data_IF_047992834348
#
_entry.id   IF_047992834348
#
_cell.length_a   1.000
_cell.length_b   1.000
_cell.length_c   1.000
_cell.angle_alpha   90.00
_cell.angle_beta   90.00
_cell.angle_gamma   90.00
#
_symmetry.space_group_name_H-M   'P 1'
#
loop_
_entity.id
_entity.type
_entity.pdbx_description
1 polymer ?
#
# COMPACT_ATOMS: atom_id res chain seq x y z
N UNK A 1 -8.65 -3.65 -30.87
CA UNK A 1 -7.53 -3.07 -31.68
C UNK A 1 -6.22 -2.54 -31.16
N UNK A 2 -5.39 -3.42 -31.01
CA UNK A 2 -3.85 -2.80 -30.02
C UNK A 2 -3.52 -1.51 -30.74
N UNK A 3 -3.95 -1.06 -31.59
CA UNK A 3 -4.03 0.67 -31.84
C UNK A 3 -4.64 1.32 -32.03
N UNK A 4 -5.21 2.45 -32.00
CA UNK A 4 -6.43 3.40 -32.16
C UNK A 4 -6.04 4.51 -31.47
N UNK A 5 -6.19 5.54 -32.34
CA UNK A 5 -5.51 7.09 -31.97
C UNK A 5 -6.83 8.02 -32.75
N UNK A 6 -8.00 7.33 -32.79
CA UNK A 6 -8.64 8.81 -33.20
C UNK A 6 -9.56 9.33 -32.63
N UNK A 7 -8.79 10.04 -31.67
CA UNK A 7 -9.24 10.99 -30.75
C UNK A 7 -8.80 10.53 -29.70
N UNK A 8 -9.83 11.67 -28.39
CA UNK A 8 -9.42 10.65 -26.71
C UNK A 8 -9.73 9.77 -26.47
N UNK A 9 -9.41 8.93 -25.41
CA UNK A 9 -9.37 7.64 -24.89
C UNK A 9 -10.16 7.20 -24.18
N UNK A 10 -11.57 7.69 -24.36
CA UNK A 10 -12.98 8.02 -23.38
C UNK A 10 -13.30 6.73 -22.55
N UNK A 11 -11.94 5.58 -22.84
CA UNK A 11 -12.03 4.77 -21.76
C UNK A 11 -11.25 4.84 -20.36
N UNK A 12 -10.23 5.50 -20.53
CA UNK A 12 -9.74 6.40 -19.63
C UNK A 12 -10.32 7.22 -18.37
N UNK A 13 -11.79 7.79 -19.32
CA UNK A 13 -12.73 8.21 -17.91
C UNK A 13 -13.33 7.32 -16.82
N UNK A 14 -13.19 6.49 -17.36
CA UNK A 14 -14.66 5.59 -16.29
C UNK A 14 -13.61 4.43 -15.40
N UNK A 15 -12.54 4.37 -16.33
CA UNK A 15 -11.12 3.89 -15.16
C UNK A 15 -11.18 4.62 -13.98
N UNK A 16 -11.65 4.04 -12.39
CA UNK A 16 -11.26 4.85 -12.11
C UNK A 16 -12.19 5.79 -11.51
N UNK A 17 -13.39 5.87 -12.39
CA UNK A 17 -14.82 6.60 -12.14
C UNK A 17 -15.36 6.35 -11.21
N UNK A 18 -15.55 4.80 -9.90
CA UNK A 18 -16.51 4.21 -9.15
C UNK A 18 -17.84 4.72 -9.58
N UNK A 19 -18.01 4.37 -10.91
CA UNK A 19 -19.58 4.31 -11.04
C UNK A 19 -20.33 6.14 -11.22
N UNK A 20 -19.03 7.16 -11.15
CA UNK A 20 -19.73 8.50 -10.98
C UNK A 20 -19.92 9.08 -12.27
N UNK A 21 -19.71 8.67 -13.52
CA UNK A 21 -19.76 8.80 -14.41
C UNK A 21 -20.51 7.85 -15.92
N UNK A 22 -20.96 6.33 -15.13
CA UNK A 22 -21.57 5.49 -15.93
C UNK A 22 -21.65 3.75 -15.39
N UNK A 23 -22.12 3.08 -16.04
CA UNK A 23 -22.07 1.59 -15.40
C UNK A 23 -21.29 1.05 -16.63
N UNK A 24 -20.09 0.52 -16.34
CA UNK A 24 -19.08 -0.84 -16.88
C UNK A 24 -20.61 -1.85 -16.87
N UNK A 25 -20.37 -2.55 -18.27
CA UNK A 25 -21.19 -3.76 -18.90
C UNK A 25 -20.49 -4.82 -19.01
N UNK A 26 -19.15 -4.33 -19.83
CA UNK A 26 -18.36 -4.82 -20.91
C UNK A 26 -16.79 -4.11 -20.70
N UNK A 27 -15.82 -5.65 -20.55
CA UNK A 27 -14.38 -5.09 -20.58
C UNK A 27 -13.35 -5.83 -21.27
N UNK A 28 -13.02 -5.82 -22.39
CA UNK A 28 -11.64 -6.57 -23.06
C UNK A 28 -10.60 -5.92 -22.41
N UNK A 29 -9.56 -6.99 -21.53
CA UNK A 29 -8.66 -7.45 -21.00
C UNK A 29 -7.27 -7.72 -21.58
N UNK A 30 -6.37 -7.64 -21.80
CA UNK A 30 -5.03 -7.93 -21.92
C UNK A 30 -4.42 -9.05 -21.25
N UNK A 31 -4.15 -10.47 -21.89
CA UNK A 31 -3.56 -11.10 -20.93
C UNK A 31 -2.08 -11.34 -21.03
N UNK A 32 -0.99 -11.86 -20.31
CA UNK A 32 -0.22 -11.58 -19.65
C UNK A 32 0.59 -13.25 -19.88
N UNK A 33 1.72 -13.42 -19.98
CA UNK A 33 2.50 -14.57 -19.69
C UNK A 33 2.22 -15.28 -18.74
N UNK A 34 2.37 -16.48 -18.52
CA UNK A 34 2.13 -17.07 -16.98
C UNK A 34 4.04 -17.18 -17.25
N UNK A 35 4.30 -16.63 -15.52
CA UNK A 35 5.19 -16.53 -14.74
C UNK A 35 6.03 -17.63 -15.07
N UNK A 36 7.27 -17.94 -15.16
CA UNK A 36 8.17 -19.35 -14.79
C UNK A 36 8.61 -19.08 -13.57
N UNK A 37 9.33 -20.05 -13.23
CA UNK A 37 9.77 -20.78 -11.48
C UNK A 37 9.77 -18.87 -11.11
N UNK A 38 9.05 -19.17 -9.87
CA UNK A 38 8.77 -18.22 -8.74
C UNK A 38 9.46 -18.40 -7.21
N UNK A 39 10.58 -17.61 -6.95
CA UNK A 39 10.81 -17.76 -5.27
C UNK A 39 10.78 -16.94 -4.78
N UNK A 40 9.99 -17.28 -3.53
CA UNK A 40 9.39 -16.42 -2.70
C UNK A 40 10.38 -16.20 -1.05
N UNK A 41 10.77 -15.38 -0.85
CA UNK A 41 11.55 -14.66 0.02
C UNK A 41 11.01 -13.57 0.92
N UNK A 42 11.19 -14.17 2.29
CA UNK A 42 10.90 -13.44 3.58
C UNK A 42 12.25 -13.26 4.31
N UNK A 43 12.19 -11.58 4.41
CA UNK A 43 14.02 -11.00 4.93
C UNK A 43 13.48 -10.00 5.73
N UNK A 44 14.22 -10.26 6.80
CA UNK A 44 13.80 -9.04 8.25
C UNK A 44 14.48 -7.77 7.91
N UNK A 45 14.54 -6.68 8.12
CA UNK A 45 15.21 -5.23 8.33
C UNK A 45 14.82 -4.11 9.06
N UNK A 46 15.90 -3.93 9.86
CA UNK A 46 15.10 -3.17 11.19
C UNK A 46 14.54 -2.30 11.00
N UNK A 47 14.27 -1.64 9.73
CA UNK A 47 13.59 -0.19 9.57
C UNK A 47 12.84 -0.18 7.90
N UNK A 48 12.08 0.80 7.59
CA UNK A 48 11.60 1.48 6.34
C UNK A 48 12.55 1.85 5.51
N UNK A 49 13.55 2.69 6.21
CA UNK A 49 15.00 2.70 5.58
C UNK A 49 15.52 1.79 4.54
N UNK A 50 15.29 0.48 5.92
CA UNK A 50 16.43 -0.74 5.34
C UNK A 50 15.64 -1.00 4.58
N UNK A 51 14.10 -1.31 4.60
CA UNK A 51 13.24 -1.82 3.65
C UNK A 51 13.57 -1.32 1.91
N UNK A 52 13.49 -0.30 2.07
CA UNK A 52 13.82 1.01 0.41
C UNK A 52 15.14 0.87 0.12
N UNK A 53 16.12 0.52 0.82
CA UNK A 53 17.98 0.54 0.84
C UNK A 53 17.64 -1.12 -0.21
N UNK A 54 16.78 -2.33 1.05
CA UNK A 54 16.77 -3.61 0.08
C UNK A 54 15.74 -3.40 -1.42
N UNK A 55 15.00 -2.54 -1.05
CA UNK A 55 14.84 -2.70 -2.84
C UNK A 55 15.37 -2.06 -3.95
N UNK A 56 16.16 -0.86 -3.67
CA UNK A 56 17.06 -0.53 -4.39
C UNK A 56 18.13 -1.77 -5.04
N UNK A 57 18.09 -2.69 -4.24
CA UNK A 57 19.58 -3.65 -4.59
C UNK A 57 18.64 -4.96 -4.81
N UNK A 58 17.77 -5.22 -4.97
CA UNK A 58 16.59 -6.01 -5.20
C UNK A 58 16.58 -5.63 -7.51
N UNK A 59 16.35 -4.20 -7.30
CA UNK A 59 16.14 -3.49 -8.70
C UNK A 59 17.41 -3.74 -9.62
N UNK A 60 18.58 -3.53 -8.78
CA UNK A 60 20.01 -3.88 -9.93
C UNK A 60 20.25 -5.29 -10.04
N UNK A 61 19.53 -6.33 -9.75
CA UNK A 61 19.44 -7.59 -10.14
C UNK A 61 18.89 -7.74 -11.59
N UNK A 62 19.38 -8.61 -12.13
CA UNK A 62 18.47 -9.30 -13.51
C UNK A 62 16.89 -9.86 -12.70
N UNK A 63 16.62 -10.18 -11.69
CA UNK A 63 15.08 -10.59 -11.20
C UNK A 63 14.38 -9.64 -12.10
N UNK A 64 13.23 -10.79 -12.42
CA UNK A 64 11.71 -9.89 -12.94
C UNK A 64 11.37 -10.24 -11.40
N UNK A 65 10.84 -9.17 -10.74
CA UNK A 65 10.35 -8.99 -9.74
C UNK A 65 8.61 -9.02 -10.17
N UNK A 66 8.12 -9.84 -9.04
CA UNK A 66 6.76 -9.64 -9.25
C UNK A 66 6.29 -9.52 -8.12
N UNK A 67 6.72 -9.21 -7.12
CA UNK A 67 5.72 -8.13 -5.52
C UNK A 67 7.00 -8.16 -5.12
N UNK A 68 6.94 -6.66 -4.17
CA UNK A 68 7.78 -6.27 -2.91
C UNK A 68 7.08 -5.57 -2.15
N UNK A 69 6.65 -6.65 -1.29
CA UNK A 69 5.79 -5.88 -0.05
C UNK A 69 6.87 -5.71 1.03
N UNK A 70 6.30 -4.90 2.07
CA UNK A 70 6.82 -5.26 3.32
C UNK A 70 5.50 -4.89 4.24
N UNK A 71 5.94 -5.12 6.01
CA UNK A 71 5.26 -4.97 6.73
C UNK A 71 5.70 -4.45 8.21
N UNK A 72 5.78 -4.23 8.87
CA UNK A 72 6.04 -3.95 10.35
C UNK A 72 6.23 -4.77 11.28
N UNK A 73 6.82 -4.87 12.32
CA UNK A 73 6.82 -6.13 13.47
C UNK A 73 5.20 -6.14 14.00
N UNK A 74 4.45 -4.89 13.96
CA UNK A 74 3.30 -4.57 14.82
C UNK A 74 2.64 -5.18 13.77
N UNK A 75 2.63 -5.28 12.86
CA UNK A 75 1.92 -6.27 11.67
C UNK A 75 2.09 -7.62 11.76
N UNK A 76 3.02 -8.25 12.04
CA UNK A 76 3.73 -9.40 12.02
C UNK A 76 3.28 -10.29 13.41
N UNK A 77 2.92 -9.21 14.40
CA UNK A 77 2.41 -9.59 15.87
C UNK A 77 1.15 -10.20 16.13
N UNK A 78 0.51 -8.90 15.52
CA UNK A 78 -1.24 -8.66 15.13
C UNK A 78 -1.37 -10.17 14.15
N UNK A 79 -1.09 -10.64 13.56
CA UNK A 79 -1.01 -11.92 12.59
C UNK A 79 -1.01 -13.15 13.32
N UNK A 80 0.20 -12.91 13.97
CA UNK A 80 1.01 -14.26 14.66
C UNK A 80 0.08 -14.47 16.06
N UNK A 81 -0.57 -13.47 16.61
CA UNK A 81 -1.78 -13.67 17.63
C UNK A 81 -3.17 -14.01 17.39
N UNK A 82 -3.45 -13.63 16.01
CA UNK A 82 -5.09 -13.88 15.30
C UNK A 82 -4.85 -15.07 14.90
N UNK A 83 -3.96 -15.52 13.91
CA UNK A 83 -3.67 -16.60 13.64
C UNK A 83 -3.00 -17.99 13.75
N UNK A 84 -2.32 -17.84 15.32
CA UNK A 84 -1.86 -18.98 16.07
C UNK A 84 -0.54 -19.35 14.93
N UNK A 85 -0.04 -18.83 14.24
CA UNK A 85 1.28 -19.00 13.45
C UNK A 85 2.35 -18.67 13.94
N UNK A 86 3.40 -19.65 13.98
CA UNK A 86 4.76 -19.76 14.66
C UNK A 86 5.16 -18.72 12.99
N UNK A 87 6.32 -17.81 13.98
CA UNK A 87 6.61 -16.86 13.36
C UNK A 87 7.87 -17.84 12.42
N UNK A 88 8.54 -17.09 10.89
CA UNK A 88 8.67 -17.93 9.94
C UNK A 88 10.22 -17.66 10.31
N UNK A 89 10.94 -16.75 11.09
CA UNK A 89 12.38 -16.02 11.20
C UNK A 89 12.72 -16.32 12.65
N UNK A 90 13.84 -16.51 12.98
CA UNK A 90 13.75 -16.68 14.33
C UNK A 90 14.31 -15.44 15.11
N UNK A 91 14.84 -14.66 14.32
CA UNK A 91 15.05 -13.32 14.94
C UNK A 91 13.59 -12.16 14.97
N UNK A 92 13.47 -11.31 15.99
CA UNK A 92 12.79 -10.32 15.65
C UNK A 92 13.39 -9.03 14.61
N UNK A 93 12.73 -8.64 13.70
CA UNK A 93 13.33 -7.04 13.32
C UNK A 93 11.73 -5.96 13.42
N UNK A 94 12.17 -4.77 13.27
CA UNK A 94 11.50 -3.80 12.94
C UNK A 94 10.36 -3.65 11.92
N UNK A 95 11.21 -3.84 10.70
CA UNK A 95 10.17 -4.81 9.29
C UNK A 95 10.25 -6.23 8.49
N UNK A 96 9.77 -6.83 7.70
CA UNK A 96 10.02 -7.74 6.95
C UNK A 96 9.36 -7.32 5.79
N UNK A 97 10.36 -7.66 4.29
CA UNK A 97 10.04 -7.66 3.42
C UNK A 97 9.79 -9.18 2.54
N UNK A 98 8.29 -9.41 2.14
CA UNK A 98 8.21 -9.98 1.20
C UNK A 98 8.20 -9.94 -0.50
N UNK A 99 9.38 -10.40 -0.38
CA UNK A 99 9.70 -10.50 -2.04
C UNK A 99 9.42 -11.82 -2.69
N UNK A 100 9.05 -11.27 -4.32
CA UNK A 100 8.40 -12.35 -5.55
C UNK A 100 9.20 -12.10 -6.40
N UNK A 101 10.05 -13.56 -7.09
CA UNK A 101 10.99 -13.05 -8.38
C UNK A 101 10.28 -13.85 -8.64
N UNK A 102 10.42 -14.03 -10.08
CA UNK A 102 10.82 -14.63 -10.76
C UNK A 102 12.44 -14.78 -11.56
N UNK A 103 12.62 -16.26 -11.42
CA UNK A 103 14.10 -16.58 -11.45
C UNK A 103 14.34 -17.32 -12.94
N UNK A 104 15.13 -17.12 -13.41
CA UNK A 104 16.08 -17.45 -14.80
C UNK A 104 17.29 -18.37 -14.53
N UNK A 105 17.66 -19.11 -15.76
CA UNK A 105 18.62 -20.18 -15.83
C UNK A 105 19.83 -19.44 -15.31
N UNK A 106 20.72 -19.47 -14.33
CA UNK A 106 22.20 -18.64 -14.67
C UNK A 106 22.17 -17.69 -13.57
N UNK A 107 20.65 -17.30 -13.18
CA UNK A 107 20.75 -16.43 -11.74
C UNK A 107 21.26 -17.11 -10.22
N UNK A 108 22.38 -16.01 -9.91
CA UNK A 108 22.90 -16.33 -8.48
C UNK A 108 22.35 -16.20 -7.32
N UNK A 109 21.43 -16.94 -7.09
CA UNK A 109 20.16 -16.54 -5.70
C UNK A 109 20.70 -16.13 -4.50
N UNK A 110 21.45 -17.49 -4.59
CA UNK A 110 21.89 -18.26 -3.32
C UNK A 110 23.36 -16.82 -2.81
N UNK A 111 24.08 -16.63 -3.76
CA UNK A 111 25.15 -15.95 -3.86
C UNK A 111 24.61 -14.16 -3.66
N UNK A 112 23.79 -13.91 -4.35
CA UNK A 112 22.86 -12.53 -4.01
C UNK A 112 22.77 -12.33 -2.67
N UNK A 113 21.89 -13.35 -1.88
CA UNK A 113 21.83 -13.41 -0.84
C UNK A 113 22.53 -13.53 0.14
N UNK A 114 23.63 -14.38 0.35
CA UNK A 114 25.11 -13.93 1.17
C UNK A 114 25.23 -12.81 1.06
N UNK A 115 25.34 -12.54 -0.20
CA UNK A 115 25.96 -10.74 -0.07
C UNK A 115 25.09 -9.72 0.63
N UNK A 116 23.63 -9.87 0.72
CA UNK A 116 22.57 -8.92 1.56
C UNK A 116 23.31 -8.89 3.29
N UNK A 117 23.14 -10.17 3.86
CA UNK A 117 23.87 -11.05 4.45
C UNK A 117 25.22 -10.18 4.97
N UNK A 118 26.09 -9.70 4.22
CA UNK A 118 27.38 -9.89 4.51
C UNK A 118 27.48 -8.40 4.24
N UNK A 119 26.82 -8.01 3.75
CA UNK A 119 27.04 -6.29 4.17
C UNK A 119 25.43 -5.46 4.77
N UNK A 120 25.66 -6.51 5.89
CA UNK A 120 24.07 -6.14 7.28
C UNK A 120 22.98 -5.61 6.71
N UNK A 121 22.26 -5.97 5.36
CA UNK A 121 21.23 -5.49 4.89
C UNK A 121 19.91 -6.04 5.49
N UNK A 122 20.04 -7.07 5.60
CA UNK A 122 19.22 -8.33 6.78
C UNK A 122 19.67 -8.84 7.50
N UNK A 123 18.73 -8.86 8.52
CA UNK A 123 19.12 -9.35 9.81
C UNK A 123 19.23 -11.02 9.76
N UNK A 124 18.25 -11.63 8.73
CA UNK A 124 17.22 -13.09 8.88
C UNK A 124 16.76 -12.83 8.05
N UNK A 125 16.65 -13.91 7.52
CA UNK A 125 16.17 -14.73 6.19
C UNK A 125 15.58 -15.64 5.87
N UNK A 126 13.93 -16.17 4.87
CA UNK A 126 13.82 -17.46 4.84
C UNK A 126 13.49 -17.62 3.10
N UNK A 127 13.28 -18.78 2.26
CA UNK A 127 13.26 -18.54 1.00
C UNK A 127 12.17 -20.27 1.41
N UNK A 128 11.16 -20.01 0.32
CA UNK A 128 10.38 -21.26 0.10
C UNK A 128 11.01 -21.97 -0.63
N UNK A 129 10.80 -23.62 -0.28
CA UNK A 129 11.62 -24.52 -0.68
C UNK A 129 10.17 -25.11 -1.48
N UNK A 130 9.36 -24.86 -1.64
CA UNK A 130 7.93 -24.97 -1.80
C UNK A 130 6.21 -24.05 -1.72
N UNK A 131 5.74 -24.75 -2.58
CA UNK A 131 4.31 -23.75 -3.23
C UNK A 131 3.31 -23.77 -1.57
N UNK A 132 3.70 -24.94 -0.71
CA UNK A 132 3.32 -24.49 0.23
C UNK A 132 3.79 -23.45 1.23
N UNK A 133 5.14 -23.75 1.27
CA UNK A 133 5.75 -22.37 2.40
C UNK A 133 5.70 -21.32 1.59
N UNK A 134 5.73 -20.94 0.15
CA UNK A 134 5.41 -19.64 -0.74
C UNK A 134 4.31 -19.41 -0.32
N UNK A 135 2.98 -19.93 0.37
CA UNK A 135 1.67 -19.99 0.80
C UNK A 135 1.84 -19.33 1.88
N UNK A 136 2.59 -19.89 2.46
CA UNK A 136 2.23 -19.50 4.31
C UNK A 136 2.77 -18.47 4.33
N UNK A 137 4.34 -17.72 3.72
CA UNK A 137 5.10 -16.55 3.83
C UNK A 137 3.68 -15.44 3.26
N UNK A 138 3.28 -15.83 2.11
CA UNK A 138 2.38 -15.29 1.47
C UNK A 138 1.02 -15.08 2.47
N UNK A 139 0.65 -15.76 3.31
CA UNK A 139 -0.61 -15.80 4.39
C UNK A 139 0.11 -14.67 5.37
N UNK A 140 1.53 -14.62 5.45
CA UNK A 140 1.61 -13.53 6.63
C UNK A 140 0.68 -11.72 6.02
N UNK A 141 1.61 -11.49 4.75
CA UNK A 141 1.21 -10.15 4.29
C UNK A 141 -0.60 -10.23 4.22
N UNK A 142 -0.83 -11.18 3.22
CA UNK A 142 -2.46 -10.90 3.61
C UNK A 142 -3.04 -11.05 3.84
N UNK A 143 -2.76 -11.90 5.41
CA UNK A 143 -3.46 -11.72 6.65
C UNK A 143 -3.70 -10.60 7.32
N UNK A 144 -2.79 -9.65 6.99
CA UNK A 144 -2.54 -8.48 8.31
C UNK A 144 -4.19 -7.53 8.42
N UNK A 145 -4.76 -7.51 7.36
CA UNK A 145 -6.13 -6.57 7.17
C UNK A 145 -7.59 -7.02 7.93
N UNK A 146 -7.44 -8.62 7.92
CA UNK A 146 -7.78 -9.27 8.78
C UNK A 146 -7.87 -9.34 10.58
N UNK A 147 -6.47 -9.37 10.45
CA UNK A 147 -5.51 -10.11 11.58
C UNK A 147 -5.49 -8.31 12.63
N UNK A 148 -5.23 -6.92 11.93
CA UNK A 148 -5.97 -5.70 12.48
C UNK A 148 -7.42 -5.77 12.89
N UNK A 149 -8.20 -5.95 12.22
CA UNK A 149 -9.55 -5.87 12.76
C UNK A 149 -10.26 -7.35 13.66
N UNK A 150 -9.39 -8.34 13.24
CA UNK A 150 -9.31 -9.23 15.03
C UNK A 150 -9.15 -9.08 15.80
N UNK A 151 -7.76 -7.97 16.09
CA UNK A 151 -7.00 -8.42 17.68
C UNK A 151 -7.35 -6.62 17.93
N UNK A 152 -8.30 -5.87 16.70
CA UNK A 152 -8.55 -4.57 17.93
C UNK A 152 -9.84 -3.93 16.46
N UNK A 153 -9.45 -2.20 16.82
CA UNK A 153 -10.32 -1.60 15.85
C UNK A 153 -9.11 -0.99 15.24
N UNK A 154 -8.64 -1.22 13.93
CA UNK A 154 -8.31 -0.20 13.06
C UNK A 154 -8.83 0.75 12.41
N UNK A 155 -8.09 1.87 12.43
CA UNK A 155 -8.80 3.31 11.62
C UNK A 155 -7.37 3.03 10.56
N UNK A 156 -8.36 3.26 9.53
CA UNK A 156 -7.11 2.76 7.65
C UNK A 156 -7.03 3.43 6.77
N UNK A 157 -5.64 4.07 6.46
CA UNK A 157 -5.45 5.33 5.50
C UNK A 157 -4.87 4.39 4.33
N UNK A 158 -5.11 4.39 3.30
CA UNK A 158 -4.07 4.06 1.73
C UNK A 158 -4.00 5.40 0.95
N UNK A 159 -2.84 5.45 0.94
CA UNK A 159 -1.88 6.83 0.77
C UNK A 159 -0.59 6.40 0.05
N UNK A 160 -0.35 7.02 -1.24
CA UNK A 160 0.75 6.86 -2.65
C UNK A 160 1.93 7.93 -2.37
N UNK A 161 2.57 7.95 -2.25
CA UNK A 161 3.74 8.70 -3.37
C UNK A 161 5.29 8.15 -3.75
N UNK A 162 5.67 9.08 -4.74
CA UNK A 162 6.89 8.42 -5.22
C UNK A 162 7.78 7.72 -4.46
N UNK A 163 8.53 6.67 -4.53
CA UNK A 163 9.16 5.51 -4.01
C UNK A 163 10.11 7.00 -3.15
N UNK A 164 10.98 7.36 -4.37
CA UNK A 164 12.08 8.60 -3.48
C UNK A 164 11.95 9.36 -2.49
N UNK A 165 10.20 9.60 -2.47
CA UNK A 165 9.84 10.56 -0.92
C UNK A 165 9.55 9.87 0.21
N UNK A 166 9.53 8.03 -0.26
CA UNK A 166 9.05 7.56 0.90
C UNK A 166 9.55 7.92 2.10
N UNK A 167 10.98 7.69 1.93
CA UNK A 167 12.04 7.36 3.21
C UNK A 167 11.26 8.95 4.65
N UNK A 168 11.43 10.04 3.70
CA UNK A 168 11.26 11.12 4.52
C UNK A 168 9.80 11.61 4.94
N UNK A 169 8.70 10.99 3.96
CA UNK A 169 7.51 11.10 4.28
C UNK A 169 7.23 10.06 5.72
N UNK A 170 7.99 9.09 5.91
CA UNK A 170 7.47 8.21 6.83
C UNK A 170 8.26 8.27 8.29
N UNK A 171 9.44 9.23 8.10
CA UNK A 171 10.64 9.75 9.33
C UNK A 171 9.18 11.27 9.70
N UNK A 172 8.91 11.96 8.84
CA UNK A 172 7.91 13.36 9.14
C UNK A 172 6.74 12.16 9.66
N UNK A 173 5.58 11.28 9.07
CA UNK A 173 4.77 10.98 9.71
C UNK A 173 5.01 10.50 10.86
N UNK A 174 6.35 9.63 11.48
CA UNK A 174 6.60 9.23 12.79
C UNK A 174 6.56 10.37 13.72
N UNK A 175 6.98 11.59 13.40
CA UNK A 175 7.72 12.72 14.20
C UNK A 175 5.82 13.17 14.91
N UNK A 176 5.39 13.04 13.70
CA UNK A 176 4.07 13.43 14.17
C UNK A 176 2.93 12.61 14.79
N UNK A 177 3.21 11.52 14.62
CA UNK A 177 2.09 10.60 15.86
C UNK A 177 2.97 10.50 16.86
N UNK A 178 4.18 10.53 17.20
CA UNK A 178 4.90 10.43 18.37
C UNK A 178 4.71 11.71 19.21
N UNK A 179 4.41 12.98 18.33
CA UNK A 179 4.27 14.03 19.26
C UNK A 179 2.95 14.28 19.39
N UNK A 180 1.91 13.60 18.59
CA UNK A 180 0.45 13.76 18.52
C UNK A 180 0.01 12.72 19.63
N UNK A 181 0.43 11.61 19.35
CA UNK A 181 -0.34 10.62 19.20
C UNK A 181 0.66 9.51 20.10
N UNK A 182 0.87 9.97 21.33
CA UNK A 182 2.38 8.58 21.37
C UNK A 182 1.90 7.61 21.87
N UNK A 183 0.84 7.34 22.32
CA UNK A 183 0.02 5.81 23.00
C UNK A 183 -0.57 5.31 21.67
N UNK A 184 -0.73 5.81 20.41
CA UNK A 184 -1.38 4.81 19.39
C UNK A 184 -0.04 4.08 18.63
N UNK A 185 -0.86 2.68 18.75
CA UNK A 185 0.22 2.13 17.33
C UNK A 185 -0.14 1.90 16.44
N UNK A 186 1.04 1.94 15.42
CA UNK A 186 0.35 2.00 13.96
C UNK A 186 0.99 1.15 12.95
N UNK A 187 0.16 0.55 13.23
CA UNK A 187 0.70 -0.66 11.76
C UNK A 187 0.71 -0.40 10.48
N UNK A 188 2.23 -0.41 9.97
CA UNK A 188 2.54 -0.06 8.38
C UNK A 188 2.91 -1.50 7.52
N UNK A 189 2.20 -1.03 6.17
CA UNK A 189 2.40 -2.19 5.50
C UNK A 189 2.09 -1.88 3.99
N UNK A 190 2.68 -2.57 2.84
CA UNK A 190 1.93 -2.60 1.51
C UNK A 190 3.04 -2.51 0.55
N UNK A 191 2.55 -2.22 -0.96
CA UNK A 191 3.66 -2.05 -2.08
C UNK A 191 4.04 -1.65 -2.28
N UNK A 192 5.33 -1.29 -1.16
CA UNK A 192 5.95 0.17 -1.35
C UNK A 192 7.36 0.01 -2.39
N UNK A 193 7.36 -1.03 -3.05
CA UNK A 193 7.48 -0.95 -4.45
C UNK A 193 7.11 -0.03 -5.57
N UNK A 194 6.43 0.56 -5.36
CA UNK A 194 5.19 1.26 -6.08
C UNK A 194 4.79 2.80 -5.43
N UNK A 195 5.20 2.34 -4.26
CA UNK A 195 5.17 3.40 -3.52
C UNK A 195 3.49 3.83 -2.59
N UNK A 196 2.95 2.63 -2.56
CA UNK A 196 2.12 2.45 -1.55
C UNK A 196 1.98 2.27 -0.03
N UNK A 197 1.18 2.78 0.69
CA UNK A 197 1.37 2.73 1.89
C UNK A 197 -0.21 2.33 2.78
N UNK A 198 -0.45 1.29 3.10
CA UNK A 198 -1.56 0.98 3.95
C UNK A 198 -1.01 1.64 5.77
N UNK A 199 -1.68 2.46 6.00
CA UNK A 199 -1.38 3.26 7.59
C UNK A 199 -2.56 2.97 8.22
N UNK A 200 -2.07 1.83 9.05
CA UNK A 200 -3.63 1.56 9.68
C UNK A 200 -3.11 1.90 11.14
N UNK A 201 -3.97 2.72 11.76
CA UNK A 201 -3.62 3.55 13.14
C UNK A 201 -4.67 2.38 14.16
N UNK A 202 -4.42 1.79 15.45
CA UNK A 202 -4.98 0.67 15.98
C UNK A 202 -5.59 1.61 17.31
N UNK A 203 -6.91 1.49 17.68
CA UNK A 203 -7.55 2.38 18.85
C UNK A 203 -6.60 1.40 20.45
N UNK A 204 -6.54 2.63 20.78
CA UNK A 204 -5.54 2.03 22.04
C UNK A 204 -6.74 1.38 22.92
N UNK A 205 -6.49 0.38 24.26
CA UNK A 205 -7.45 -0.51 24.43
C UNK A 205 -8.24 0.85 25.78
N UNK A 206 -7.46 1.56 26.55
CA UNK A 206 -8.09 2.46 27.54
C UNK A 206 -9.00 3.82 26.60
N UNK A 207 -8.79 3.81 25.45
CA UNK A 207 -9.68 4.83 24.41
C UNK A 207 -10.86 4.61 23.99
N UNK A 208 -11.89 4.86 24.80
CA UNK A 208 -13.38 4.74 23.87
C UNK A 208 -13.19 4.75 22.43
N UNK A 209 -14.37 4.17 22.16
CA UNK A 209 -14.28 4.05 20.27
C UNK A 209 -15.07 5.67 19.97
N UNK A 210 -15.80 6.34 20.15
CA UNK A 210 -16.48 7.52 20.22
C UNK A 210 -15.54 8.41 20.29
N UNK A 211 -14.37 8.32 21.11
CA UNK A 211 -13.66 9.87 21.44
C UNK A 211 -12.23 9.24 20.17
N UNK A 212 -11.92 7.72 19.82
CA UNK A 212 -11.11 7.20 19.00
C UNK A 212 -11.60 8.07 17.80
N UNK A 213 -12.31 7.78 17.02
CA UNK A 213 -12.79 8.12 15.94
C UNK A 213 -13.28 9.39 15.62
N UNK A 214 -13.47 10.30 16.63
CA UNK A 214 -13.45 11.44 16.76
C UNK A 214 -11.77 12.20 16.55
N UNK A 215 -10.53 11.69 17.15
CA UNK A 215 -9.26 12.01 16.84
C UNK A 215 -8.76 11.21 15.97
N UNK A 216 -9.18 10.15 15.22
CA UNK A 216 -9.14 9.68 14.15
C UNK A 216 -8.83 10.92 12.39
N UNK A 217 -10.40 11.75 13.14
CA UNK A 217 -10.44 13.04 11.77
C UNK A 217 -9.21 13.92 11.79
N UNK A 218 -8.94 14.12 13.24
CA UNK A 218 -7.88 15.42 13.25
C UNK A 218 -6.26 14.44 12.91
N UNK A 219 -6.09 12.73 13.04
CA UNK A 219 -4.81 12.15 12.79
C UNK A 219 -4.91 11.94 11.11
N UNK A 220 -6.38 12.07 10.47
CA UNK A 220 -6.36 11.61 8.91
C UNK A 220 -5.35 13.31 8.50
N UNK A 221 -6.03 14.49 9.01
CA UNK A 221 -5.73 16.06 8.49
C UNK A 221 -4.13 16.21 8.83
N UNK A 222 -3.83 15.45 9.99
CA UNK A 222 -2.20 15.45 10.03
C UNK A 222 -0.97 14.66 9.13
N UNK A 223 -1.88 13.86 8.87
CA UNK A 223 -1.53 12.81 8.03
C UNK A 223 -1.37 13.13 6.60
N UNK A 224 -2.78 13.80 5.54
CA UNK A 224 -2.98 14.55 4.60
C UNK A 224 -2.09 15.93 4.58
N UNK A 225 -2.14 16.55 5.55
CA UNK A 225 -0.83 17.61 5.39
C UNK A 225 0.19 17.31 4.96
N UNK A 226 0.54 16.48 5.57
CA UNK A 226 2.77 15.49 5.79
C UNK A 226 2.79 14.95 4.01
N UNK A 227 1.72 14.44 3.66
CA UNK A 227 1.29 13.96 2.37
C UNK A 227 1.15 14.93 1.16
N UNK A 228 0.82 15.85 1.59
CA UNK A 228 0.91 16.84 0.73
C UNK A 228 1.96 17.75 0.46
N UNK A 229 2.86 17.58 1.04
CA UNK A 229 4.02 18.29 1.03
C UNK A 229 5.14 17.42 0.53
N UNK A 230 4.54 15.80 0.81
CA UNK A 230 5.47 14.80 0.08
C UNK A 230 4.97 14.77 -1.71
N UNK A 231 3.87 15.53 -1.90
CA UNK A 231 3.26 15.41 -3.75
C UNK A 231 2.53 13.73 -3.40
N UNK A 232 2.27 13.53 -2.44
CA UNK A 232 1.16 12.83 -2.39
C UNK A 232 -0.21 12.22 -2.86
N UNK A 233 -0.69 11.34 -3.15
CA UNK A 233 -2.19 10.46 -3.34
C UNK A 233 -2.93 10.20 -1.77
N UNK A 234 -4.08 10.83 -1.74
CA UNK A 234 -4.41 10.28 -0.16
C UNK A 234 -5.15 9.11 -0.24
N UNK A 235 -5.35 8.82 -1.65
CA UNK A 235 -6.05 7.43 -2.39
C UNK A 235 -4.84 6.28 -2.97
N UNK A 236 -4.22 5.30 -2.84
CA UNK A 236 -3.58 4.87 -3.61
C UNK A 236 -4.48 3.87 -4.79
N UNK A 237 -5.34 2.76 -3.53
CA UNK A 237 -5.97 2.21 -4.88
C UNK A 237 -7.44 2.34 -4.32
N UNK A 238 -7.75 2.61 -3.57
CA UNK A 238 -8.91 2.05 -2.61
C UNK A 238 -10.12 3.08 -3.27
N UNK A 239 -10.09 4.39 -3.61
CA UNK A 239 -10.60 5.27 -4.23
C UNK A 239 -10.87 6.28 -3.40
N UNK A 240 -11.78 7.09 -3.71
CA UNK A 240 -12.18 8.41 -2.89
C UNK A 240 -13.36 8.08 -2.20
N UNK A 241 -14.49 8.13 -2.80
CA UNK A 241 -15.82 7.40 -2.23
C UNK A 241 -16.46 8.48 -1.94
N UNK A 242 -17.49 8.28 -0.81
CA UNK A 242 -17.55 8.91 0.06
C UNK A 242 -16.70 10.11 1.00
N UNK A 243 -15.69 8.25 1.66
CA UNK A 243 -15.12 9.20 2.91
C UNK A 243 -14.09 9.74 2.77
N UNK A 244 -13.29 9.67 2.04
CA UNK A 244 -11.96 10.29 1.23
C UNK A 244 -12.69 11.70 0.46
N UNK A 245 -13.34 12.05 0.05
CA UNK A 245 -14.31 13.13 -0.96
C UNK A 245 -13.40 14.67 -0.15
N UNK A 246 -13.82 14.77 1.13
CA UNK A 246 -13.81 15.62 2.16
C UNK A 246 -12.30 16.59 1.69
N UNK A 247 -11.16 15.48 1.26
CA UNK A 247 -9.81 15.22 1.57
C UNK A 247 -9.24 15.72 0.17
N UNK A 248 -10.01 15.72 -0.80
CA UNK A 248 -9.23 15.29 -2.39
C UNK A 248 -8.41 16.33 -2.69
N UNK A 249 -8.78 17.41 -2.12
CA UNK A 249 -7.73 18.87 -2.12
C UNK A 249 -6.61 18.50 -1.71
N UNK A 250 -5.72 17.34 -0.83
CA UNK A 250 -4.76 17.36 -0.85
C UNK A 250 -3.98 16.68 -1.37
N UNK A 251 -4.44 15.87 -2.74
CA UNK A 251 -4.36 15.45 -3.86
C UNK A 251 -4.35 16.14 -4.71
N UNK A 252 -5.33 17.49 -5.06
CA UNK A 252 -5.90 17.62 -6.27
C UNK A 252 -5.70 19.48 -6.19
N UNK A 253 -4.92 20.03 -7.34
CA UNK A 253 -5.07 21.51 -6.63
C UNK A 253 -7.47 21.65 -7.48
N UNK A 254 -7.37 23.26 -7.35
CA UNK A 254 -8.42 23.80 -7.84
C UNK A 254 -8.47 23.39 -9.28
N UNK A 255 -7.68 23.27 -9.74
CA UNK A 255 -7.95 23.32 -11.72
C UNK A 255 -8.28 22.16 -11.82
N UNK A 256 -7.28 20.98 -11.51
CA UNK A 256 -8.27 19.57 -11.98
C UNK A 256 -9.27 19.18 -10.88
N UNK A 257 -9.90 19.89 -9.68
CA UNK A 257 -10.94 19.81 -9.33
C UNK A 257 -12.00 20.39 -10.45
N UNK A 258 -12.01 21.44 -10.81
CA UNK A 258 -13.14 22.25 -12.24
C UNK A 258 -13.02 21.10 -13.11
N UNK A 259 -11.68 20.41 -13.77
CA UNK A 259 -11.78 20.10 -14.77
C UNK A 259 -12.78 18.25 -14.52
N UNK A 260 -12.78 17.86 -13.40
CA UNK A 260 -13.62 16.85 -12.26
C UNK A 260 -15.03 17.07 -12.39
N UNK A 261 -15.46 18.18 -11.96
CA UNK A 261 -16.24 18.50 -12.05
C UNK A 261 -17.52 18.87 -13.34
N UNK A 262 -16.72 19.27 -14.37
CA UNK A 262 -16.74 19.71 -16.00
C UNK A 262 -17.23 18.10 -16.16
N UNK A 263 -16.23 17.00 -16.38
CA UNK A 263 -16.63 15.70 -16.58
C UNK A 263 -17.77 15.37 -16.18
N UNK A 264 -18.00 15.34 -14.83
CA UNK A 264 -19.22 14.80 -13.93
C UNK A 264 -20.49 15.20 -14.78
N UNK A 265 -20.68 17.16 -14.76
CA UNK A 265 -21.47 17.34 -15.48
C UNK A 265 -21.68 17.42 -16.90
N UNK A 266 -20.95 16.88 -17.38
CA UNK A 266 -21.05 16.23 -18.88
C UNK A 266 -21.56 15.21 -19.29
N UNK A 267 -21.41 14.14 -18.43
CA UNK A 267 -21.82 12.51 -18.62
C UNK A 267 -22.94 12.34 -17.55
N UNK A 268 -22.84 13.04 -16.62
CA UNK A 268 -24.10 12.81 -15.68
C UNK A 268 -25.01 14.23 -15.34
N UNK A 269 -25.73 14.84 -16.23
CA UNK A 269 -26.10 16.64 -16.04
C UNK A 269 -27.26 16.48 -14.59
N UNK A 270 -27.45 15.00 -14.75
CA UNK A 270 -28.69 14.90 -13.83
C UNK A 270 -28.19 14.74 -12.06
N UNK A 271 -26.88 14.35 -12.14
CA UNK A 271 -26.47 13.33 -11.00
C UNK A 271 -27.06 12.22 -10.42
N UNK A 272 -27.80 11.57 -11.09
CA UNK A 272 -28.45 10.31 -10.84
C UNK A 272 -26.91 9.21 -10.73
N UNK A 273 -26.08 9.05 -11.17
CA UNK A 273 -24.75 7.93 -11.58
C UNK A 273 -24.42 8.17 -9.97
N UNK A 274 -24.32 7.27 -9.08
CA UNK A 274 -23.59 7.41 -7.23
C UNK A 274 -23.36 8.77 -7.03
N UNK A 275 -24.59 9.23 -6.72
CA UNK A 275 -24.69 11.17 -6.00
C UNK A 275 -23.52 10.88 -4.80
N UNK A 276 -23.00 12.34 -4.42
CA UNK A 276 -22.39 12.27 -3.30
C UNK A 276 -20.55 11.52 -3.33
N UNK A 277 -20.42 11.30 -4.08
CA UNK A 277 -18.75 10.36 -4.52
C UNK A 277 -18.22 11.18 -5.12
N UNK A 278 -16.75 10.85 -4.54
CA UNK A 278 -15.35 11.43 -5.46
C UNK A 278 -16.04 13.19 -5.46
N UNK A 279 -16.63 13.30 -6.42
CA UNK A 279 -17.02 14.81 -6.28
C UNK A 279 -18.15 15.36 -6.89
N UNK A 280 -19.11 16.17 -6.33
CA UNK A 280 -20.38 17.14 -7.14
C UNK A 280 -20.21 18.47 -7.92
N UNK A 281 -21.42 17.99 -8.90
CA UNK A 281 -21.20 18.79 -10.28
C UNK A 281 -21.44 20.47 -9.91
N UNK A 282 -22.02 20.55 -8.46
CA UNK A 282 -21.88 22.19 -8.16
C UNK A 282 -21.77 21.98 -6.41
#
# INVERSE_FOLDING_TARGET
LEKNNTGFDLRQLFIGSEGTLGIITEATLKLTRLPGELAVLLLAVDDVAGVLRLFREVRRQPFTVSAYEFFTDRCAARVERHRKIVPPLETKSGCYVLLEIETHPGDDLEGWLASLFERELVTDGTMAQNGTQAAQLWALREGISESLSATGLPHKNDVSLPVAGLEAFCAELQGVFEARYPDWEICLFGHIGDGNLHINVMKPEGLDKATFLARTSEADRALFEVLARHHGSISAEHGVGLLKKPYLSYSRSPGEMAMLRAVKLALDPRNILNPGKIIDPA
#
